data_IF_326604046120
#
_entry.id   IF_326604046120
#
_cell.length_a   1.000
_cell.length_b   1.000
_cell.length_c   1.000
_cell.angle_alpha   90.00
_cell.angle_beta   90.00
_cell.angle_gamma   90.00
#
_symmetry.space_group_name_H-M   'P 1'
#
loop_
_entity.id
_entity.type
_entity.pdbx_description
1 polymer ?
#
# COMPACT_ATOMS: atom_id res chain seq x y z
N UNK A 1 11.52 8.30 2.82
CA UNK A 1 10.93 8.21 1.60
C UNK A 1 9.68 9.51 0.88
N UNK A 2 8.98 8.76 2.04
CA UNK A 2 7.90 9.76 2.00
C UNK A 2 7.65 11.41 2.36
N UNK A 3 8.69 11.68 3.54
CA UNK A 3 8.49 12.76 3.92
C UNK A 3 9.17 14.07 2.90
N UNK A 4 9.84 13.44 1.77
CA UNK A 4 10.52 14.06 1.01
C UNK A 4 9.18 14.47 -0.24
N UNK A 5 8.30 13.78 -0.57
CA UNK A 5 7.30 13.81 -1.48
C UNK A 5 6.48 15.35 -1.16
N UNK A 6 6.15 15.63 0.68
CA UNK A 6 5.33 16.91 0.19
C UNK A 6 6.69 17.84 0.78
N UNK A 7 7.85 17.80 0.51
CA UNK A 7 8.83 18.66 0.84
C UNK A 7 8.98 19.83 -0.15
N UNK A 8 9.78 20.94 0.01
CA UNK A 8 9.75 21.82 -1.12
C UNK A 8 10.59 20.77 -2.39
N UNK A 9 11.01 21.08 -3.75
CA UNK A 9 11.77 20.59 -4.62
C UNK A 9 12.85 21.14 -5.07
N UNK A 10 13.56 20.88 -3.67
CA UNK A 10 15.15 22.29 -3.81
C UNK A 10 16.10 21.10 -3.41
N UNK A 11 17.18 20.31 -4.23
CA UNK A 11 17.45 19.55 -4.14
C UNK A 11 19.16 19.70 -3.42
N UNK A 12 19.15 20.37 -2.43
CA UNK A 12 20.35 20.59 -1.67
C UNK A 12 20.79 19.21 -0.69
N UNK A 13 22.00 18.90 -0.08
CA UNK A 13 22.65 18.50 0.85
C UNK A 13 21.78 17.82 2.50
N UNK A 14 20.73 19.13 2.38
CA UNK A 14 20.76 19.25 4.02
C UNK A 14 19.02 19.17 4.30
N UNK A 15 18.87 18.89 2.42
CA UNK A 15 16.80 19.16 2.82
C UNK A 15 16.39 17.86 2.66
N UNK A 16 14.79 17.80 3.50
CA UNK A 16 14.53 16.52 3.04
C UNK A 16 14.19 15.99 1.77
N UNK A 17 14.24 16.62 0.67
CA UNK A 17 13.98 16.00 -0.39
C UNK A 17 15.33 15.33 -1.41
N UNK A 18 16.80 15.96 -0.91
CA UNK A 18 17.42 15.04 -0.91
C UNK A 18 17.79 14.07 -0.45
N UNK A 19 17.45 13.50 0.93
CA UNK A 19 17.30 12.74 1.96
C UNK A 19 16.17 11.72 1.11
N UNK A 20 14.79 12.06 0.37
CA UNK A 20 14.17 10.88 -0.28
C UNK A 20 14.49 10.54 -1.15
N UNK A 21 14.90 11.31 -2.29
CA UNK A 21 15.83 11.14 -3.62
C UNK A 21 16.79 10.00 -3.04
N UNK A 22 17.53 9.95 -2.08
CA UNK A 22 18.91 8.66 -1.92
C UNK A 22 17.46 7.45 -1.55
N UNK A 23 16.41 8.00 -0.76
CA UNK A 23 16.23 6.61 -0.10
C UNK A 23 15.25 5.90 -0.71
N UNK A 24 14.68 6.71 -2.08
CA UNK A 24 13.99 6.23 -3.50
C UNK A 24 15.09 5.52 -4.16
N UNK A 25 16.24 5.91 -4.32
CA UNK A 25 16.84 5.42 -5.15
C UNK A 25 17.31 4.04 -4.40
N UNK A 26 17.71 3.76 -3.00
CA UNK A 26 18.17 2.66 -2.70
C UNK A 26 17.05 1.53 -2.54
N UNK A 27 15.64 2.20 -2.38
CA UNK A 27 14.34 1.17 -2.19
C UNK A 27 14.44 0.86 -3.74
N UNK A 28 14.38 1.56 -4.52
CA UNK A 28 14.76 1.36 -5.87
C UNK A 28 15.59 -0.10 -6.66
N UNK A 29 16.64 -0.02 -6.08
CA UNK A 29 17.79 -1.27 -6.30
C UNK A 29 17.14 -2.59 -5.57
N UNK A 30 16.77 -1.99 -4.01
CA UNK A 30 16.08 -3.43 -3.35
C UNK A 30 14.94 -4.15 -4.66
N UNK A 31 14.40 -3.59 -5.26
CA UNK A 31 13.03 -3.42 -5.69
C UNK A 31 13.36 -4.49 -6.96
N UNK A 32 14.96 -3.73 -7.88
CA UNK A 32 15.39 -4.65 -8.53
C UNK A 32 15.59 -5.60 -8.77
N UNK A 33 16.22 -5.81 -7.37
CA UNK A 33 17.23 -7.41 -7.28
C UNK A 33 16.32 -8.23 -6.61
N UNK A 34 14.54 -7.94 -6.30
CA UNK A 34 14.03 -8.75 -6.24
C UNK A 34 13.14 -9.02 -7.17
N UNK A 35 12.89 -8.16 -8.22
CA UNK A 35 12.55 -8.48 -9.63
C UNK A 35 13.01 -9.40 -10.15
N UNK A 36 14.26 -9.58 -10.17
CA UNK A 36 15.51 -10.49 -10.54
C UNK A 36 15.53 -11.73 -10.39
N UNK A 37 15.24 -11.76 -8.91
CA UNK A 37 15.06 -13.17 -8.92
C UNK A 37 13.86 -13.40 -8.72
N UNK A 38 12.83 -12.84 -8.67
CA UNK A 38 11.23 -13.03 -8.90
C UNK A 38 11.57 -13.83 -10.51
N UNK A 39 12.16 -13.29 -11.35
CA UNK A 39 11.88 -13.57 -12.76
C UNK A 39 12.22 -15.06 -13.05
N UNK A 40 13.54 -14.85 -12.57
CA UNK A 40 14.38 -16.21 -12.43
C UNK A 40 13.40 -17.57 -11.97
N UNK A 41 13.40 -17.42 -10.84
CA UNK A 41 11.74 -18.23 -10.23
C UNK A 41 10.68 -18.77 -10.84
N UNK A 42 10.29 -17.46 -11.60
CA UNK A 42 9.23 -17.37 -12.70
C UNK A 42 9.75 -18.23 -14.01
N UNK A 43 10.38 -18.34 -14.27
CA UNK A 43 11.28 -18.97 -16.37
C UNK A 43 11.16 -20.17 -15.33
N UNK A 44 12.12 -20.35 -14.30
CA UNK A 44 12.49 -21.67 -14.03
C UNK A 44 11.25 -22.63 -13.49
N UNK A 45 10.10 -22.15 -12.97
CA UNK A 45 9.23 -23.07 -11.70
C UNK A 45 7.92 -22.71 -12.53
N UNK A 46 7.62 -21.93 -13.65
CA UNK A 46 6.56 -22.07 -14.26
C UNK A 46 5.19 -21.43 -13.02
N UNK A 47 6.29 -20.95 -12.51
CA UNK A 47 5.23 -19.82 -10.79
C UNK A 47 4.22 -19.60 -11.67
N UNK A 48 2.73 -20.21 -10.71
CA UNK A 48 1.39 -19.49 -10.90
C UNK A 48 1.41 -17.66 -10.93
N UNK A 49 1.43 -16.90 -11.89
CA UNK A 49 1.15 -15.81 -12.04
C UNK A 49 0.35 -14.63 -10.89
N UNK A 50 -0.06 -15.57 -10.50
CA UNK A 50 -0.98 -14.88 -9.41
C UNK A 50 -0.66 -14.62 -7.70
N UNK A 51 0.49 -15.33 -7.66
CA UNK A 51 0.99 -15.25 -5.92
C UNK A 51 2.03 -14.16 -5.43
N UNK A 52 1.96 -13.11 -6.30
CA UNK A 52 2.71 -11.98 -5.84
C UNK A 52 2.52 -10.62 -6.88
N UNK A 53 2.81 -9.37 -6.61
CA UNK A 53 2.63 -8.47 -7.80
C UNK A 53 3.36 -8.42 -8.50
N UNK A 54 4.94 -8.64 -8.18
CA UNK A 54 5.94 -8.98 -9.11
C UNK A 54 5.48 -9.90 -10.48
N UNK A 55 5.08 -10.45 -9.70
CA UNK A 55 4.70 -12.01 -11.14
C UNK A 55 3.85 -11.10 -12.08
N UNK A 56 2.59 -11.10 -10.93
CA UNK A 56 1.41 -10.55 -11.49
C UNK A 56 1.94 -9.66 -12.79
N UNK A 57 2.73 -8.69 -12.48
CA UNK A 57 3.20 -7.46 -13.68
C UNK A 57 4.18 -8.00 -14.71
N UNK A 58 5.09 -9.15 -14.33
CA UNK A 58 5.99 -9.73 -15.52
C UNK A 58 4.98 -10.78 -16.31
N UNK A 59 3.96 -11.14 -15.96
CA UNK A 59 3.09 -12.29 -16.38
C UNK A 59 2.22 -11.21 -17.69
N UNK A 60 2.02 -10.18 -17.45
CA UNK A 60 1.39 -8.84 -18.19
C UNK A 60 2.28 -8.95 -19.86
N UNK A 61 1.99 -9.54 -20.53
CA UNK A 61 2.10 -10.15 -21.90
C UNK A 61 1.25 -9.31 -23.02
N UNK A 62 1.52 -8.57 -24.43
CA UNK A 62 0.45 -8.31 -24.88
C UNK A 62 0.35 -9.24 -25.92
N UNK A 63 -0.28 -9.00 -26.78
CA UNK A 63 -1.30 -9.73 -28.04
C UNK A 63 0.04 -10.76 -28.84
N UNK A 64 1.00 -9.61 -29.00
CA UNK A 64 2.61 -11.08 -30.01
C UNK A 64 3.61 -11.56 -28.70
N UNK A 65 2.96 -11.68 -27.65
CA UNK A 65 3.62 -12.24 -26.28
C UNK A 65 4.91 -11.66 -25.89
N UNK A 66 5.14 -10.54 -26.05
CA UNK A 66 6.02 -9.48 -25.56
C UNK A 66 5.78 -9.17 -24.32
N UNK A 67 6.59 -8.56 -23.83
CA UNK A 67 6.82 -7.96 -22.01
C UNK A 67 6.09 -6.53 -22.48
N UNK A 68 4.82 -6.20 -21.90
CA UNK A 68 4.39 -4.81 -21.97
C UNK A 68 5.21 -3.88 -21.44
N UNK A 69 5.47 -4.07 -20.08
CA UNK A 69 6.55 -3.31 -18.67
C UNK A 69 7.46 -3.10 -18.86
N UNK A 70 8.41 -2.49 -19.22
CA UNK A 70 9.96 -2.07 -19.06
C UNK A 70 10.32 -2.41 -16.93
N UNK A 71 11.33 -2.81 -17.40
CA UNK A 71 11.69 -3.31 -15.74
C UNK A 71 11.78 -1.69 -14.25
N UNK A 72 12.13 -0.65 -15.32
CA UNK A 72 11.75 0.29 -14.43
C UNK A 72 10.23 0.72 -14.14
N UNK A 73 9.49 0.53 -15.13
CA UNK A 73 7.75 0.75 -15.13
C UNK A 73 7.43 -0.29 -13.82
N UNK A 74 7.67 -1.30 -14.20
CA UNK A 74 7.66 -2.45 -12.68
C UNK A 74 8.20 -2.10 -11.18
N UNK A 75 9.32 -1.39 -11.09
CA UNK A 75 9.78 -1.22 -10.04
C UNK A 75 8.86 0.26 -9.61
N UNK A 76 8.62 1.24 -10.42
CA UNK A 76 8.00 2.42 -10.12
C UNK A 76 6.59 2.01 -9.54
N UNK A 77 5.64 0.93 -10.03
CA UNK A 77 4.60 0.44 -9.72
C UNK A 77 4.42 -0.39 -8.36
N UNK A 78 5.28 -0.69 -8.25
CA UNK A 78 5.69 -1.42 -7.11
C UNK A 78 5.86 -0.59 -5.45
N UNK A 79 6.72 0.17 -5.93
CA UNK A 79 6.89 1.42 -5.00
C UNK A 79 6.16 2.36 -5.06
N UNK A 80 4.90 2.86 -5.87
CA UNK A 80 3.72 3.29 -5.91
C UNK A 80 2.79 2.39 -4.79
N UNK A 81 2.59 0.71 -4.73
CA UNK A 81 1.59 0.46 -4.45
C UNK A 81 2.23 0.56 -2.88
N UNK A 82 3.68 0.20 -2.37
CA UNK A 82 4.28 -0.02 -1.14
C UNK A 82 3.87 1.42 -0.16
N UNK A 83 4.06 2.87 -0.96
CA UNK A 83 3.89 3.85 -0.59
C UNK A 83 2.25 3.90 0.11
N UNK A 84 1.49 4.11 -1.11
CA UNK A 84 0.06 4.20 -0.82
C UNK A 84 -0.61 3.08 -0.21
N UNK A 85 -0.17 1.61 0.39
CA UNK A 85 -0.42 1.30 1.52
C UNK A 85 0.31 1.44 2.71
N UNK A 86 1.38 1.85 2.63
CA UNK A 86 2.01 1.80 4.11
C UNK A 86 0.92 3.01 4.46
N UNK A 87 0.92 4.74 4.21
CA UNK A 87 0.03 5.87 4.42
C UNK A 87 -1.08 5.42 4.90
N UNK A 88 -2.00 4.58 4.16
CA UNK A 88 -3.30 4.39 4.32
C UNK A 88 -3.94 3.20 5.69
N UNK A 89 -2.66 2.26 5.54
CA UNK A 89 -2.86 1.08 6.09
C UNK A 89 -2.14 1.98 7.70
N UNK A 90 -1.31 2.69 8.36
CA UNK A 90 -0.94 2.96 9.31
C UNK A 90 -1.99 4.15 9.77
N UNK A 91 -2.39 4.87 9.08
CA UNK A 91 -3.48 5.47 9.85
C UNK A 91 -4.64 4.51 9.84
N UNK A 92 -5.03 3.88 9.44
CA UNK A 92 -6.28 2.88 9.91
C UNK A 92 -6.01 2.20 11.02
N UNK A 93 -5.02 1.26 11.20
CA UNK A 93 -4.33 0.34 12.08
C UNK A 93 -4.33 1.88 13.39
N UNK A 94 -3.82 3.03 13.31
CA UNK A 94 -3.78 3.52 14.38
C UNK A 94 -5.10 4.12 14.70
N UNK A 95 -6.58 4.40 13.92
CA UNK A 95 -7.51 4.50 14.35
C UNK A 95 -8.15 2.83 14.86
N UNK A 96 -7.86 1.96 14.52
CA UNK A 96 -8.23 0.91 15.14
C UNK A 96 -7.85 0.96 16.62
N UNK A 97 -6.67 0.64 16.61
CA UNK A 97 -6.05 0.82 18.15
C UNK A 97 -6.66 1.95 19.05
N UNK A 98 -7.33 3.09 18.16
CA UNK A 98 -7.66 4.36 19.45
C UNK A 98 -9.35 3.84 19.09
N UNK A 99 -10.11 3.61 18.71
CA UNK A 99 -11.78 2.95 18.60
C UNK A 99 -11.37 1.59 19.86
N UNK A 100 -10.85 0.96 19.74
CA UNK A 100 -10.58 -0.04 20.83
C UNK A 100 -10.03 0.77 21.99
N UNK A 101 -9.45 1.41 22.48
CA UNK A 101 -8.66 1.94 23.61
C UNK A 101 -9.83 2.76 24.08
N UNK A 102 -10.91 3.79 23.39
CA UNK A 102 -12.09 4.44 23.98
C UNK A 102 -13.49 3.60 24.51
N UNK A 103 -13.53 1.95 23.80
CA UNK A 103 -14.24 1.19 23.75
C UNK A 103 -13.69 -0.13 24.40
N UNK A 104 -13.83 -0.48 26.00
CA UNK A 104 -13.56 -1.39 26.60
C UNK A 104 -14.51 -1.88 26.54
N UNK A 105 -15.32 -2.36 26.37
CA UNK A 105 -16.16 -3.25 26.23
C UNK A 105 -16.20 -4.23 24.85
N UNK A 106 -15.91 -3.35 23.67
CA UNK A 106 -15.67 -3.57 22.41
C UNK A 106 -14.14 -4.34 22.06
N UNK A 107 -13.38 -3.91 23.18
CA UNK A 107 -11.93 -4.60 23.03
C UNK A 107 -12.34 -5.68 23.88
N UNK A 108 -13.02 -5.72 25.24
CA UNK A 108 -12.85 -6.91 26.20
C UNK A 108 -13.51 -8.09 25.22
N UNK A 109 -14.83 -7.40 24.65
CA UNK A 109 -15.61 -8.65 23.66
C UNK A 109 -14.47 -9.38 22.53
N UNK A 110 -13.57 -9.05 21.35
CA UNK A 110 -12.68 -9.00 20.81
C UNK A 110 -11.60 -10.18 21.17
N UNK A 111 -11.09 -9.49 22.14
CA UNK A 111 -10.04 -10.06 23.30
C UNK A 111 -11.20 -11.89 23.53
N UNK A 112 -11.88 -12.38 24.26
CA UNK A 112 -12.90 -12.83 24.47
C UNK A 112 -12.95 -13.42 23.61
N UNK A 113 -13.78 -13.60 22.24
CA UNK A 113 -13.38 -14.06 21.06
C UNK A 113 -12.10 -14.37 20.76
N UNK A 114 -11.08 -14.14 20.78
CA UNK A 114 -9.94 -14.62 19.91
C UNK A 114 -9.25 -15.88 21.03
N UNK A 115 -9.51 -15.85 22.16
CA UNK A 115 -9.42 -16.41 23.13
C UNK A 115 -10.12 -17.78 23.65
N UNK A 116 -11.46 -17.48 23.26
CA UNK A 116 -12.65 -18.50 23.39
C UNK A 116 -13.94 -19.06 22.61
N UNK A 117 -13.86 -18.55 20.92
CA UNK A 117 -14.62 -18.56 20.18
C UNK A 117 -16.02 -17.66 20.78
N UNK A 118 -16.19 -16.83 21.21
CA UNK A 118 -17.43 -16.44 21.49
C UNK A 118 -18.31 -15.52 20.57
N UNK A 119 -19.36 -16.11 20.84
CA UNK A 119 -20.21 -14.93 19.52
C UNK A 119 -20.58 -13.72 19.65
N UNK A 120 -20.36 -13.42 21.00
CA UNK A 120 -20.17 -11.94 21.44
C UNK A 120 -18.98 -11.20 20.50
N UNK A 121 -17.54 -11.74 20.31
CA UNK A 121 -16.86 -10.95 19.37
C UNK A 121 -16.86 -11.17 17.82
N UNK A 122 -17.62 -11.85 17.16
CA UNK A 122 -18.15 -11.92 15.95
C UNK A 122 -18.91 -10.17 15.86
N UNK A 123 -20.04 -10.23 16.86
CA UNK A 123 -20.92 -8.81 17.04
C UNK A 123 -19.91 -7.19 17.10
N UNK A 124 -19.10 -7.73 17.88
CA UNK A 124 -17.71 -6.91 18.28
C UNK A 124 -16.83 -6.42 17.01
N UNK A 125 -16.41 -7.28 16.46
CA UNK A 125 -16.12 -7.36 14.77
C UNK A 125 -16.40 -6.57 13.50
N UNK A 126 -18.06 -6.86 14.00
CA UNK A 126 -18.73 -6.16 13.04
C UNK A 126 -19.06 -5.16 13.24
N UNK A 127 -19.01 -4.56 14.61
CA UNK A 127 -19.04 -3.00 15.12
C UNK A 127 -17.91 -2.43 13.97
N UNK A 128 -16.71 -2.94 14.57
CA UNK A 128 -15.38 -2.88 13.67
C UNK A 128 -15.67 -2.11 12.46
N UNK A 129 -16.05 -3.44 11.74
CA UNK A 129 -16.01 -3.62 10.44
C UNK A 129 -17.37 -2.58 10.00
N UNK A 130 -18.44 -1.75 10.70
CA UNK A 130 -19.34 -1.37 10.24
C UNK A 130 -18.75 0.00 10.15
N UNK A 131 -18.05 0.58 11.30
CA UNK A 131 -17.72 1.70 11.61
C UNK A 131 -16.55 1.73 10.49
N UNK A 132 -15.51 1.33 10.11
CA UNK A 132 -14.37 1.54 9.16
C UNK A 132 -15.08 2.24 7.84
N UNK A 133 -15.84 1.85 7.48
CA UNK A 133 -16.29 2.51 5.82
C UNK A 133 -16.27 3.83 6.25
N UNK A 134 -17.10 4.10 6.89
CA UNK A 134 -17.56 5.72 7.33
C UNK A 134 -16.12 6.58 7.64
N UNK A 135 -15.33 6.26 8.26
CA UNK A 135 -13.78 6.43 8.38
C UNK A 135 -12.58 6.62 7.36
N UNK A 136 -13.00 5.50 6.14
CA UNK A 136 -12.08 5.70 4.78
C UNK A 136 -12.79 6.51 3.64
N UNK A 137 -14.21 6.52 4.42
CA UNK A 137 -14.62 7.85 3.34
C UNK A 137 -14.08 9.37 4.17
N UNK A 138 -14.22 9.43 5.65
CA UNK A 138 -13.24 10.58 5.91
C UNK A 138 -11.91 10.77 6.02
N UNK A 139 -11.39 9.89 5.71
CA UNK A 139 -9.64 9.89 5.15
C UNK A 139 -9.60 10.91 4.07
N UNK A 140 -10.76 9.85 2.81
CA UNK A 140 -10.93 10.44 1.15
C UNK A 140 -11.36 11.51 1.35
N UNK A 141 -11.69 12.36 2.00
CA UNK A 141 -12.08 13.62 2.14
C UNK A 141 -11.15 14.23 2.19
N UNK A 142 -9.53 14.05 2.86
CA UNK A 142 -8.83 14.68 3.69
C UNK A 142 -8.24 15.77 2.59
N UNK A 143 -7.75 16.47 2.32
CA UNK A 143 -6.87 17.61 1.35
C UNK A 143 -5.51 17.00 1.21
N UNK A 144 -4.97 16.09 1.87
CA UNK A 144 -3.44 15.37 1.44
C UNK A 144 -3.57 13.62 1.17
N UNK A 145 -5.20 13.65 0.80
CA UNK A 145 -5.54 11.90 0.42
C UNK A 145 -4.90 11.33 -0.94
N UNK A 146 -4.15 10.55 -1.55
CA UNK A 146 -3.58 9.54 -2.64
C UNK A 146 -5.10 9.78 -3.77
N UNK A 147 -6.13 10.13 -3.56
CA UNK A 147 -7.25 10.18 -4.15
C UNK A 147 -6.88 11.85 -4.73
N UNK A 148 -6.32 12.93 -5.01
CA UNK A 148 -6.38 14.03 -4.61
C UNK A 148 -5.45 13.76 -6.46
N UNK A 149 -4.31 12.99 -6.18
CA UNK A 149 -3.44 12.91 -7.36
C UNK A 149 -4.00 12.54 -8.46
N UNK A 150 -5.05 11.50 -8.49
CA UNK A 150 -5.70 10.91 -9.26
C UNK A 150 -7.14 11.06 -9.97
N UNK A 151 -7.39 12.21 -9.21
CA UNK A 151 -8.51 12.96 -9.60
C UNK A 151 -8.52 13.41 -10.72
N UNK A 152 -7.80 14.09 -11.20
CA UNK A 152 -7.63 15.04 -12.31
C UNK A 152 -8.10 14.48 -13.49
N UNK A 153 -9.44 14.04 -13.77
CA UNK A 153 -9.89 13.46 -14.97
C UNK A 153 -9.33 14.29 -16.11
N UNK A 154 -9.14 13.75 -16.89
CA UNK A 154 -8.96 14.08 -18.38
C UNK A 154 -10.42 14.49 -19.04
N UNK A 155 -10.73 16.17 -18.55
CA UNK A 155 -11.66 16.42 -19.55
C UNK A 155 -10.42 17.64 -20.49
N UNK A 156 -10.77 16.77 -21.83
CA UNK A 156 -10.22 17.20 -23.09
C UNK A 156 -10.07 16.13 -24.02
N UNK A 157 -11.34 15.95 -24.38
CA UNK A 157 -11.60 15.98 -25.98
C UNK A 157 -13.16 15.28 -26.29
#
# INVERSE_FOLDING_TARGET
MIDGMWSVPVNLPFTRYNRSLRASAMVGEIVKDLIREKRIEFEQKGASSHQDLITCLLSIRDKENKQVLSENEIVHSVMLVMVAGHDTSSVLITFIVRLLANNPTVFENILRGATKNDANAERAAQYVIKVLPNFVREIAKAPISFTSIWGRKEDNS
#
